data_IF_722339860522
#
_entry.id   IF_722339860522
#
_cell.length_a   1.000
_cell.length_b   1.000
_cell.length_c   1.000
_cell.angle_alpha   90.00
_cell.angle_beta   90.00
_cell.angle_gamma   90.00
#
_symmetry.space_group_name_H-M   'P 1'
#
loop_
_entity.id
_entity.type
_entity.pdbx_description
1 polymer ?
#
# COMPACT_ATOMS: atom_id res chain seq x y z
N UNK A 1 -0.32 -22.19 -3.77
CA UNK A 1 0.26 -20.72 -3.53
C UNK A 1 -0.82 -19.82 -3.76
N UNK A 2 0.32 -18.71 -3.13
CA UNK A 2 -0.43 -17.03 -3.37
C UNK A 2 -0.83 -16.66 -5.00
N UNK A 3 -0.04 -16.91 -5.78
CA UNK A 3 0.33 -16.45 -6.69
C UNK A 3 1.71 -17.34 -7.51
N UNK A 4 1.62 -16.97 -8.69
CA UNK A 4 2.53 -17.98 -9.76
C UNK A 4 3.63 -17.05 -10.24
N UNK A 5 4.77 -17.02 -10.26
CA UNK A 5 5.86 -16.10 -11.13
C UNK A 5 6.22 -16.89 -12.23
N UNK A 6 5.98 -16.81 -13.35
CA UNK A 6 6.56 -17.71 -14.59
C UNK A 6 7.83 -16.51 -15.11
N UNK A 7 9.12 -17.21 -15.12
CA UNK A 7 9.92 -16.69 -16.06
C UNK A 7 10.42 -16.60 -17.49
N UNK A 8 10.52 -15.84 -18.17
CA UNK A 8 10.30 -16.12 -19.88
C UNK A 8 11.73 -16.72 -19.81
N UNK A 9 12.34 -16.91 -19.28
CA UNK A 9 13.97 -17.44 -19.65
C UNK A 9 14.43 -18.66 -18.78
N UNK A 10 13.12 -19.14 -18.14
CA UNK A 10 12.89 -20.76 -17.66
C UNK A 10 12.96 -20.41 -16.09
N UNK A 11 11.81 -21.36 -15.41
CA UNK A 11 11.56 -21.90 -14.33
C UNK A 11 10.48 -21.14 -13.99
N UNK A 12 10.22 -21.10 -12.37
CA UNK A 12 8.80 -20.53 -11.80
C UNK A 12 8.99 -20.25 -10.45
N UNK A 13 8.38 -19.41 -9.77
CA UNK A 13 8.36 -19.18 -8.10
C UNK A 13 6.81 -19.49 -7.95
N UNK A 14 6.35 -20.37 -7.30
CA UNK A 14 5.14 -20.84 -6.57
C UNK A 14 4.73 -19.97 -5.06
N UNK A 15 4.47 -18.65 -5.04
CA UNK A 15 4.85 -17.84 -3.70
C UNK A 15 3.51 -18.61 -2.74
N UNK A 16 4.08 -18.75 -1.60
CA UNK A 16 3.41 -18.83 -0.82
C UNK A 16 4.00 -18.65 0.95
N UNK A 17 2.80 -18.02 2.03
CA UNK A 17 3.51 -17.85 3.24
C UNK A 17 3.77 -19.15 4.03
N UNK A 18 3.92 -20.24 3.99
CA UNK A 18 4.56 -21.04 4.23
C UNK A 18 5.95 -21.00 4.38
N UNK A 19 7.20 -20.49 5.15
CA UNK A 19 8.68 -20.21 5.30
C UNK A 19 9.17 -21.88 4.80
N UNK A 20 9.01 -23.15 4.94
CA UNK A 20 9.81 -23.63 4.72
C UNK A 20 9.35 -24.44 3.08
N UNK A 21 8.39 -24.42 2.70
CA UNK A 21 7.79 -24.28 1.19
C UNK A 21 8.28 -23.22 0.23
N UNK A 22 8.46 -22.05 0.95
CA UNK A 22 9.19 -20.81 -0.23
C UNK A 22 10.52 -20.96 0.00
N UNK A 23 10.99 -21.29 1.04
CA UNK A 23 12.78 -21.64 0.70
C UNK A 23 12.88 -22.74 -0.64
N UNK A 24 12.01 -23.81 -0.48
CA UNK A 24 11.92 -25.41 -1.56
C UNK A 24 12.04 -24.43 -2.72
N UNK A 25 10.97 -23.33 -2.61
CA UNK A 25 10.77 -22.84 -4.39
C UNK A 25 11.62 -21.69 -4.52
N UNK A 26 12.42 -21.09 -3.47
CA UNK A 26 13.71 -20.25 -4.01
C UNK A 26 14.97 -21.21 -4.25
N UNK A 27 15.07 -22.49 -3.51
CA UNK A 27 16.13 -23.52 -3.60
C UNK A 27 16.12 -24.17 -5.08
N UNK A 28 14.46 -24.30 -5.68
CA UNK A 28 15.07 -25.00 -6.92
C UNK A 28 15.59 -24.10 -8.01
N UNK A 29 15.33 -22.48 -7.66
CA UNK A 29 15.92 -21.31 -8.69
C UNK A 29 17.29 -21.08 -8.46
N UNK A 30 17.26 -21.25 -7.42
CA UNK A 30 18.86 -20.99 -6.60
C UNK A 30 19.03 -21.48 -5.40
N UNK A 31 20.32 -22.51 -5.04
CA UNK A 31 20.46 -23.22 -3.94
C UNK A 31 20.99 -22.29 -3.21
N UNK A 32 21.98 -21.21 -3.55
CA UNK A 32 22.58 -20.35 -2.79
C UNK A 32 21.79 -19.43 -2.28
N UNK A 33 20.58 -18.86 -2.43
CA UNK A 33 19.43 -18.04 -1.65
C UNK A 33 19.06 -18.67 -0.52
N UNK A 34 19.30 -20.30 -0.63
CA UNK A 34 18.23 -20.84 0.57
C UNK A 34 18.62 -20.51 1.54
N UNK A 35 17.42 -20.07 2.17
CA UNK A 35 17.38 -19.46 3.93
C UNK A 35 17.46 -17.87 3.94
N UNK A 36 17.27 -17.00 2.58
CA UNK A 36 17.44 -16.05 2.40
C UNK A 36 16.03 -15.07 2.89
N UNK A 37 15.17 -16.18 2.25
CA UNK A 37 13.64 -16.11 2.66
C UNK A 37 13.24 -15.60 4.33
N UNK A 38 13.83 -16.28 4.78
CA UNK A 38 13.51 -16.31 6.37
C UNK A 38 14.29 -14.97 6.91
N UNK A 39 15.60 -15.03 6.65
CA UNK A 39 16.25 -13.32 6.88
C UNK A 39 15.70 -12.20 6.12
N UNK A 40 14.99 -12.20 4.78
CA UNK A 40 13.99 -11.07 4.40
C UNK A 40 13.14 -10.88 5.07
N UNK A 41 12.29 -12.04 5.61
CA UNK A 41 11.41 -11.76 6.60
C UNK A 41 11.38 -11.21 7.91
N UNK A 42 12.17 -11.81 8.66
CA UNK A 42 12.57 -11.45 9.80
C UNK A 42 13.04 -9.45 10.00
N UNK A 43 14.13 -9.42 8.52
CA UNK A 43 14.36 -8.56 8.92
C UNK A 43 13.09 -7.45 8.47
N UNK A 44 12.17 -7.40 7.55
CA UNK A 44 11.20 -6.69 7.48
C UNK A 44 9.94 -6.70 8.32
N UNK A 45 10.00 -7.64 9.36
CA UNK A 45 8.88 -8.13 10.24
C UNK A 45 9.83 -6.54 11.29
N UNK A 46 11.17 -6.82 11.38
CA UNK A 46 11.56 -5.27 12.30
C UNK A 46 11.70 -4.61 11.47
N UNK A 47 11.81 -3.61 10.52
CA UNK A 47 11.65 -2.83 9.46
C UNK A 47 9.86 -2.47 10.04
N UNK A 48 8.90 -3.11 9.85
CA UNK A 48 7.36 -2.49 10.24
C UNK A 48 7.40 -2.09 11.35
N UNK A 49 8.04 -3.19 12.07
CA UNK A 49 7.54 -2.67 13.73
C UNK A 49 8.13 -1.08 14.35
N UNK A 50 9.11 -1.12 13.66
CA UNK A 50 9.91 0.42 13.28
C UNK A 50 9.26 1.72 12.78
N UNK A 51 8.75 1.17 11.69
CA UNK A 51 8.12 2.29 10.67
C UNK A 51 6.54 2.37 11.27
N UNK A 52 5.99 1.32 12.11
CA UNK A 52 4.34 1.63 12.04
C UNK A 52 4.17 3.02 12.77
N UNK A 53 4.76 3.41 13.96
CA UNK A 53 4.26 4.34 14.78
C UNK A 53 4.47 5.58 13.87
N UNK A 54 5.27 5.78 13.22
CA UNK A 54 5.53 6.45 11.64
C UNK A 54 4.34 6.62 10.79
N UNK A 55 3.72 5.72 10.40
CA UNK A 55 3.13 5.26 9.28
C UNK A 55 1.66 5.65 9.87
N UNK A 56 1.10 5.00 11.05
CA UNK A 56 -0.25 5.48 12.00
C UNK A 56 0.03 6.93 12.61
N UNK A 57 0.95 7.70 12.17
CA UNK A 57 1.24 8.94 12.74
C UNK A 57 0.70 10.06 11.49
N UNK A 58 0.30 11.20 11.96
CA UNK A 58 -0.33 12.28 11.15
C UNK A 58 1.14 13.39 10.35
N UNK A 59 1.38 13.37 9.41
CA UNK A 59 2.31 14.52 8.96
C UNK A 59 1.81 15.47 8.53
N UNK A 60 1.77 16.35 9.88
CA UNK A 60 0.87 18.01 9.68
C UNK A 60 2.12 18.80 8.80
N UNK A 61 2.95 18.69 10.00
CA UNK A 61 4.08 19.97 10.06
C UNK A 61 5.64 19.33 9.96
N UNK A 62 6.22 20.49 9.67
CA UNK A 62 8.13 19.66 9.39
C UNK A 62 8.34 19.32 10.69
N UNK A 63 8.03 19.97 11.72
CA UNK A 63 8.34 19.14 13.36
C UNK A 63 8.27 18.36 13.48
N UNK A 64 7.28 17.31 12.69
CA UNK A 64 6.77 16.17 12.73
C UNK A 64 7.58 15.36 12.57
N UNK A 65 9.00 15.89 12.23
CA UNK A 65 10.05 14.83 11.32
C UNK A 65 11.11 14.83 12.37
N UNK A 66 11.31 15.49 13.51
CA UNK A 66 11.54 15.13 15.22
C UNK A 66 11.49 14.59 16.08
N UNK A 67 10.09 13.98 15.73
CA UNK A 67 9.44 13.28 16.38
C UNK A 67 10.12 11.97 16.81
N UNK A 68 10.43 11.94 18.06
CA UNK A 68 11.43 10.26 18.21
C UNK A 68 11.18 8.72 18.06
N UNK A 69 9.96 8.33 16.96
CA UNK A 69 9.76 7.50 16.61
C UNK A 69 10.72 7.83 14.85
N UNK A 70 10.47 8.72 14.63
CA UNK A 70 10.91 9.54 13.34
C UNK A 70 12.48 9.73 13.18
N UNK A 71 13.70 10.11 14.63
CA UNK A 71 14.73 9.94 14.76
C UNK A 71 15.10 8.46 14.59
N UNK A 72 14.27 7.67 14.99
CA UNK A 72 14.64 6.57 15.58
C UNK A 72 15.01 5.48 14.16
N UNK A 73 14.22 5.70 13.36
CA UNK A 73 13.62 5.24 12.28
C UNK A 73 14.62 5.34 11.11
N UNK A 74 15.80 6.50 10.86
CA UNK A 74 16.13 7.35 10.30
C UNK A 74 17.50 6.66 9.68
N UNK A 75 17.85 5.65 10.45
CA UNK A 75 18.95 4.69 9.93
C UNK A 75 18.32 3.64 8.98
N UNK A 76 17.19 3.48 9.03
CA UNK A 76 16.18 2.34 8.44
C UNK A 76 15.80 2.64 7.27
N UNK A 77 15.64 3.95 7.34
CA UNK A 77 14.79 4.88 5.96
C UNK A 77 15.48 4.50 4.63
N UNK A 78 17.12 4.61 4.92
CA UNK A 78 18.04 4.48 3.62
C UNK A 78 17.46 4.57 2.17
N UNK A 79 16.96 6.13 2.31
CA UNK A 79 16.15 6.73 0.96
C UNK A 79 17.35 6.72 -0.26
N UNK A 80 18.48 6.75 -0.15
CA UNK A 80 19.55 6.46 -1.14
C UNK A 80 19.46 4.99 -1.68
N UNK A 81 18.79 4.44 -1.06
CA UNK A 81 18.60 2.56 -2.05
C UNK A 81 17.45 2.72 -2.36
N UNK A 82 17.61 1.68 -3.44
CA UNK A 82 16.10 0.93 -4.03
C UNK A 82 15.98 -0.37 -3.66
N UNK A 83 14.25 -0.22 -3.67
CA UNK A 83 14.00 -1.76 -3.46
C UNK A 83 14.62 -3.00 -4.09
N UNK A 84 15.49 -2.66 -5.31
CA UNK A 84 16.03 -3.51 -5.65
C UNK A 84 17.50 -3.75 -5.41
N UNK A 85 18.29 -2.33 -4.96
CA UNK A 85 19.47 -3.11 -4.26
C UNK A 85 19.02 -3.49 -2.80
N UNK A 86 18.46 -3.19 -2.33
CA UNK A 86 17.96 -3.76 -0.89
C UNK A 86 17.68 -5.28 -1.23
N UNK A 87 17.10 -5.84 -2.06
CA UNK A 87 16.44 -7.68 -2.41
C UNK A 87 17.86 -7.96 -2.81
N UNK A 88 19.10 -7.51 -3.55
CA UNK A 88 20.09 -8.07 -3.63
C UNK A 88 21.12 -8.45 -2.67
N UNK A 89 21.00 -7.95 -1.74
CA UNK A 89 21.13 -8.01 -0.17
C UNK A 89 20.51 -9.57 0.40
N UNK A 90 19.40 -10.02 0.51
CA UNK A 90 18.63 -11.18 0.22
C UNK A 90 19.10 -12.66 -0.37
N UNK A 91 19.05 -12.22 -1.79
CA UNK A 91 18.88 -12.67 -3.26
C UNK A 91 20.09 -12.66 -4.27
N UNK A 92 21.08 -13.81 -4.62
CA UNK A 92 21.88 -13.52 -5.57
C UNK A 92 21.09 -13.67 -6.77
N UNK A 93 20.08 -14.67 -7.19
CA UNK A 93 19.92 -14.72 -8.58
C UNK A 93 18.36 -13.15 -8.79
N UNK A 94 18.83 -12.90 -9.87
CA UNK A 94 18.45 -11.86 -10.64
C UNK A 94 16.56 -12.28 -10.35
N UNK A 95 16.23 -13.36 -11.14
CA UNK A 95 14.74 -13.65 -11.12
C UNK A 95 13.82 -13.41 -9.70
N UNK A 96 15.05 -13.67 -8.19
CA UNK A 96 14.28 -13.46 -7.52
C UNK A 96 14.14 -12.16 -6.92
N UNK A 97 15.31 -11.10 -7.29
CA UNK A 97 15.33 -10.03 -7.17
C UNK A 97 14.05 -9.67 -7.65
N UNK A 98 13.77 -9.73 -9.28
CA UNK A 98 12.92 -9.39 -9.58
C UNK A 98 11.45 -9.56 -9.22
N UNK A 99 11.23 -11.11 -8.81
CA UNK A 99 10.00 -11.72 -7.98
C UNK A 99 9.51 -10.91 -6.75
N UNK A 100 10.40 -10.62 -5.84
CA UNK A 100 10.49 -9.44 -4.06
C UNK A 100 10.16 -8.52 -4.56
N UNK A 101 10.39 -7.58 -5.83
CA UNK A 101 10.74 -6.34 -6.38
C UNK A 101 9.09 -6.22 -7.04
N UNK A 102 8.46 -6.95 -7.51
CA UNK A 102 7.32 -6.69 -8.29
C UNK A 102 5.87 -5.96 -7.29
N UNK A 103 5.91 -5.63 -6.05
CA UNK A 103 5.06 -4.75 -5.47
C UNK A 103 5.48 -3.64 -5.15
N UNK A 104 6.60 -3.26 -6.15
CA UNK A 104 6.63 -1.76 -6.29
C UNK A 104 5.52 -1.43 -6.91
N UNK A 105 5.53 -2.54 -8.08
CA UNK A 105 4.46 -1.90 -9.15
C UNK A 105 2.92 -0.97 -8.59
N UNK A 106 2.56 -1.54 -7.34
CA UNK A 106 1.33 -0.66 -6.21
C UNK A 106 1.69 0.17 -5.63
N UNK A 107 3.23 1.07 -5.94
CA UNK A 107 3.55 2.28 -5.91
C UNK A 107 3.25 3.14 -7.17
N UNK A 108 3.23 2.66 -8.24
CA UNK A 108 3.21 3.03 -9.72
C UNK A 108 4.79 3.41 -9.97
N UNK A 109 6.13 2.97 -9.35
CA UNK A 109 7.38 3.44 -9.07
C UNK A 109 8.02 1.93 -9.80
N UNK A 110 9.11 2.54 -10.29
CA UNK A 110 10.23 1.12 -10.71
C UNK A 110 10.97 0.87 -9.51
N UNK A 111 11.09 -0.75 -9.41
CA UNK A 111 11.91 -1.07 -8.19
C UNK A 111 13.10 -0.58 -8.21
N UNK A 112 13.74 0.20 -9.14
CA UNK A 112 15.16 0.71 -9.13
C UNK A 112 14.87 1.99 -8.53
N UNK A 113 14.11 2.68 -8.19
CA UNK A 113 13.82 4.34 -7.97
C UNK A 113 12.95 4.41 -6.62
N UNK A 114 12.17 2.92 -6.35
CA UNK A 114 11.67 2.94 -5.28
C UNK A 114 12.19 3.01 -3.86
N UNK A 115 12.11 3.54 -2.75
CA UNK A 115 12.73 3.45 -1.73
C UNK A 115 13.11 2.13 -1.45
N UNK A 116 14.01 1.80 -0.84
CA UNK A 116 14.33 0.30 0.26
C UNK A 116 13.00 0.55 1.24
N UNK A 117 12.56 1.45 1.89
CA UNK A 117 11.62 1.03 2.90
C UNK A 117 10.69 0.17 2.37
N UNK A 118 10.02 0.00 1.08
CA UNK A 118 9.01 -0.50 0.37
C UNK A 118 9.23 -1.64 -0.05
N UNK A 119 10.72 -2.15 0.22
CA UNK A 119 10.73 -4.03 0.44
C UNK A 119 9.51 -4.23 1.12
N UNK A 120 9.26 -3.41 2.62
CA UNK A 120 7.63 -4.83 3.59
C UNK A 120 6.70 -5.00 2.76
N UNK A 121 6.93 -4.33 0.86
CA UNK A 121 5.00 -4.69 0.43
C UNK A 121 4.91 -5.96 0.40
N UNK A 122 6.25 -6.79 -0.03
CA UNK A 122 6.08 -7.94 -0.47
C UNK A 122 6.37 -8.89 0.90
N UNK A 123 7.15 -8.56 1.81
CA UNK A 123 7.01 -9.05 3.14
C UNK A 123 5.38 -9.00 3.76
N UNK A 124 4.60 -8.09 3.66
CA UNK A 124 3.02 -8.19 3.96
C UNK A 124 2.64 -9.04 3.56
N UNK A 125 2.77 -9.18 2.06
CA UNK A 125 1.66 -10.90 1.71
C UNK A 125 2.15 -11.97 1.88
N UNK A 126 3.46 -11.88 2.28
CA UNK A 126 3.85 -13.44 2.77
C UNK A 126 3.57 -13.50 4.51
N UNK A 127 3.50 -12.20 4.89
CA UNK A 127 3.04 -12.21 6.61
C UNK A 127 1.61 -12.43 6.92
N UNK A 128 1.20 -11.69 6.00
CA UNK A 128 -0.44 -11.53 6.42
C UNK A 128 -1.44 -12.27 4.78
N UNK A 129 -0.91 -12.63 4.33
CA UNK A 129 -1.66 -13.48 2.92
C UNK A 129 -2.21 -12.63 2.28
N UNK A 130 -2.63 -13.40 0.71
CA UNK A 130 -3.47 -12.92 -0.02
C UNK A 130 -4.91 -13.34 -0.11
N UNK A 131 -5.85 -12.45 -0.05
CA UNK A 131 -7.06 -12.97 0.24
C UNK A 131 -8.10 -12.47 -0.65
N UNK A 132 -9.19 -13.58 -1.13
CA UNK A 132 -10.41 -13.12 -2.57
C UNK A 132 -11.24 -13.11 -1.66
N UNK A 133 -12.05 -12.14 -1.60
CA UNK A 133 -13.47 -11.58 -0.77
C UNK A 133 -14.35 -12.51 -2.15
N UNK A 134 -15.05 -13.12 -0.87
CA UNK A 134 -16.43 -14.06 -2.01
C UNK A 134 -17.61 -12.62 -2.71
N UNK A 135 -17.57 -13.13 -3.60
CA UNK A 135 -18.17 -12.22 -4.92
C UNK A 135 -17.10 -11.17 -5.34
N UNK A 136 -16.04 -10.90 -4.91
CA UNK A 136 -14.81 -10.55 -5.83
C UNK A 136 -14.87 -9.26 -5.04
N UNK A 137 -14.03 -8.00 -5.31
CA UNK A 137 -13.56 -7.02 -4.55
C UNK A 137 -14.56 -5.80 -4.04
N UNK A 138 -15.70 -6.04 -5.40
CA UNK A 138 -16.74 -4.98 -5.39
C UNK A 138 -17.87 -5.27 -4.24
N UNK A 139 -17.79 -6.28 -3.42
CA UNK A 139 -18.80 -7.17 -1.98
C UNK A 139 -17.85 -6.40 -1.30
N UNK A 140 -17.01 -5.80 -0.94
CA UNK A 140 -16.38 -4.78 -0.21
C UNK A 140 -17.28 -4.02 0.24
N UNK A 141 -16.62 -2.98 -0.95
CA UNK A 141 -17.62 -1.69 -0.66
C UNK A 141 -19.29 -2.01 -1.00
N UNK A 142 -19.68 -2.71 -1.73
CA UNK A 142 -21.14 -3.04 -1.32
C UNK A 142 -21.57 -3.47 0.05
N UNK A 143 -20.88 -3.74 0.88
CA UNK A 143 -21.27 -4.23 1.93
C UNK A 143 -20.60 -3.49 2.94
N UNK A 144 -19.62 -2.50 2.94
CA UNK A 144 -19.32 -1.02 2.92
C UNK A 144 -20.70 -0.45 3.04
N UNK A 145 -21.25 0.13 2.36
CA UNK A 145 -22.43 1.11 2.03
C UNK A 145 -23.95 0.34 2.27
N UNK A 146 -23.82 -1.02 2.34
CA UNK A 146 -24.98 -1.97 3.08
C UNK A 146 -25.09 -1.06 4.48
N UNK A 147 -23.85 -1.62 5.24
CA UNK A 147 -23.35 -1.05 6.62
C UNK A 147 -23.59 0.71 6.68
N UNK A 148 -23.30 1.39 6.30
CA UNK A 148 -23.46 2.82 6.38
C UNK A 148 -24.80 3.02 6.45
N UNK A 149 -25.45 2.63 5.39
CA UNK A 149 -26.80 2.65 4.99
C UNK A 149 -27.99 1.97 6.39
N UNK A 150 -27.38 0.96 6.88
CA UNK A 150 -27.66 0.56 8.04
C UNK A 150 -27.48 1.39 9.33
N UNK A 151 -26.79 2.29 9.06
CA UNK A 151 -26.07 3.13 10.88
C UNK A 151 -26.98 4.48 10.41
N UNK A 152 -28.11 4.32 9.43
CA UNK A 152 -28.31 5.88 8.55
C UNK A 152 -28.06 6.69 8.10
N UNK A 153 -27.32 6.38 7.32
CA UNK A 153 -26.05 7.24 6.11
C UNK A 153 -26.61 7.10 4.80
N UNK A 154 -27.64 8.36 4.15
CA UNK A 154 -27.60 8.01 2.71
C UNK A 154 -26.79 8.76 1.68
N UNK A 155 -27.14 7.03 0.78
CA UNK A 155 -26.03 7.46 0.19
C UNK A 155 -26.81 7.73 -1.28
N UNK A 156 -26.23 8.73 -2.13
CA UNK A 156 -27.10 9.21 -3.40
C UNK A 156 -26.13 9.05 -4.53
N UNK A 157 -26.49 7.77 -5.28
CA UNK A 157 -25.88 7.26 -6.40
C UNK A 157 -26.01 8.10 -7.64
N UNK A 158 -25.69 8.03 -9.12
CA UNK A 158 -25.83 9.12 -9.92
C UNK A 158 -25.94 10.78 -9.63
N UNK A 159 -25.86 10.98 -9.15
CA UNK A 159 -25.57 13.00 -8.43
C UNK A 159 -24.47 13.20 -8.30
N UNK A 160 -23.98 13.79 -9.23
CA UNK A 160 -22.50 14.47 -9.05
C UNK A 160 -22.32 15.59 -8.47
N UNK A 161 -21.32 15.97 -7.75
CA UNK A 161 -21.36 17.32 -6.94
C UNK A 161 -20.80 18.14 -7.79
N UNK A 162 -21.09 19.03 -8.01
CA UNK A 162 -21.04 20.29 -9.32
C UNK A 162 -20.16 21.28 -8.24
N UNK A 163 -20.53 21.69 -7.45
CA UNK A 163 -19.34 22.54 -6.63
C UNK A 163 -20.02 22.03 -5.45
N UNK A 164 -18.55 23.08 -4.65
CA UNK A 164 -18.50 23.35 -2.74
C UNK A 164 -19.19 24.66 -2.46
N UNK A 165 -19.98 24.89 -1.49
CA UNK A 165 -20.82 26.37 -1.53
C UNK A 165 -20.15 26.91 -0.06
N UNK A 166 -19.19 28.18 0.10
CA UNK A 166 -18.72 28.73 1.03
C UNK A 166 -18.82 29.63 1.49
N UNK A 167 -19.18 29.86 2.92
CA UNK A 167 -19.42 30.91 3.78
C UNK A 167 -17.69 31.36 4.33
N UNK A 168 -17.17 32.94 3.51
CA UNK A 168 -15.82 33.52 3.39
C UNK A 168 -14.79 31.97 3.23
N UNK A 169 -14.24 31.50 4.41
CA UNK A 169 -13.49 30.48 4.31
C UNK A 169 -13.83 28.90 4.81
N UNK A 170 -15.20 28.85 5.20
CA UNK A 170 -15.49 27.47 5.50
C UNK A 170 -16.63 26.81 4.59
N UNK A 171 -16.61 25.83 4.41
CA UNK A 171 -17.18 25.02 3.39
C UNK A 171 -18.45 24.88 4.43
N UNK A 172 -20.27 25.20 3.71
CA UNK A 172 -21.43 25.03 4.21
C UNK A 172 -22.44 23.97 3.30
N UNK A 173 -21.92 23.64 2.34
CA UNK A 173 -22.34 22.70 1.44
C UNK A 173 -22.49 22.40 0.31
N UNK A 174 -22.57 21.55 -0.70
CA UNK A 174 -22.43 21.37 -1.73
C UNK A 174 -23.66 21.28 -2.76
N UNK A 175 -23.43 21.86 -4.19
CA UNK A 175 -24.75 21.60 -5.31
C UNK A 175 -24.37 20.11 -5.94
N UNK A 176 -25.70 20.07 -6.71
CA UNK A 176 -25.34 19.33 -7.70
C UNK A 176 -26.69 19.78 -8.52
N UNK A 177 -26.84 18.79 -9.69
CA UNK A 177 -27.82 19.07 -10.83
C UNK A 177 -29.27 19.13 -10.50
N UNK A 178 -29.18 18.27 -9.09
CA UNK A 178 -30.61 17.50 -8.49
C UNK A 178 -30.86 18.89 -7.47
N UNK A 179 -29.63 19.33 -6.94
CA UNK A 179 -30.50 21.01 -5.87
C UNK A 179 -29.02 20.74 -5.13
N UNK A 180 -29.50 21.32 -3.73
CA UNK A 180 -28.39 22.17 -2.89
C UNK A 180 -28.52 21.32 -1.37
N UNK A 181 -27.03 21.13 -0.86
CA UNK A 181 -27.04 20.26 0.36
C UNK A 181 -26.27 21.04 1.28
N UNK A 182 -26.59 21.51 2.93
CA UNK A 182 -26.03 22.04 3.48
C UNK A 182 -25.29 21.27 4.53
N UNK A 183 -24.14 21.68 4.86
CA UNK A 183 -23.42 20.52 6.27
C UNK A 183 -22.69 21.40 7.40
N UNK A 184 -22.73 20.92 8.15
CA UNK A 184 -21.74 21.33 9.21
C UNK A 184 -20.38 21.15 8.61
N UNK A 185 -19.77 20.38 8.08
CA UNK A 185 -18.56 19.19 7.91
C UNK A 185 -18.68 18.79 6.56
N UNK A 186 -17.78 18.66 6.23
CA UNK A 186 -17.37 18.25 4.45
C UNK A 186 -16.04 18.12 4.83
N UNK A 187 -16.09 16.13 3.88
CA UNK A 187 -15.22 15.44 3.51
C UNK A 187 -15.22 15.07 2.03
N UNK A 188 -14.11 15.02 1.46
CA UNK A 188 -14.48 15.37 0.04
C UNK A 188 -12.69 13.78 -0.52
N UNK A 189 -13.71 13.35 -0.55
CA UNK A 189 -12.75 11.90 -1.20
C UNK A 189 -13.20 11.91 -2.89
N UNK A 190 -12.91 12.91 -3.70
CA UNK A 190 -12.74 12.85 -5.03
C UNK A 190 -10.67 13.34 -4.95
N UNK A 191 -10.51 13.26 -6.17
CA UNK A 191 -9.13 13.31 -6.99
C UNK A 191 -9.04 15.13 -6.01
N UNK A 192 -7.57 15.26 -5.81
CA UNK A 192 -7.10 16.34 -5.41
C UNK A 192 -7.60 17.89 -6.29
N UNK A 193 -6.62 17.47 -7.58
CA UNK A 193 -6.37 18.31 -8.71
C UNK A 193 -7.79 18.54 -9.34
N UNK A 194 -9.01 17.38 -9.83
CA UNK A 194 -10.45 17.14 -9.95
C UNK A 194 -10.90 18.36 -9.08
N UNK A 195 -10.52 18.02 -7.64
CA UNK A 195 -11.85 19.03 -6.57
C UNK A 195 -11.05 20.49 -6.45
N UNK A 196 -10.06 20.54 -6.81
CA UNK A 196 -9.46 22.15 -6.17
C UNK A 196 -9.50 23.48 -7.83
N UNK A 197 -10.12 22.22 -8.86
CA UNK A 197 -10.27 22.79 -10.62
C UNK A 197 -11.55 23.33 -10.79
N UNK A 198 -12.37 22.34 -10.27
CA UNK A 198 -14.01 22.36 -10.34
C UNK A 198 -14.50 22.53 -9.36
N UNK A 199 -14.55 22.43 -8.21
CA UNK A 199 -15.11 21.86 -6.67
C UNK A 199 -14.90 22.86 -6.28
N UNK A 200 -13.92 23.95 -5.64
CA UNK A 200 -13.82 24.65 -5.10
C UNK A 200 -13.41 25.80 -5.85
#
# INVERSE_FOLDING_TARGET
PQYRIMFGAGGQLDATPDPQRMEQEIAKLCSRDAGSFRRYMDDNRRKLARFRPILESPFGRVLDLLRPATIQAFPWLRPWNSVGSELQRYFSDPRLVIAFSFQSKYLGMSPFQCPSLFSILAFLEYEHGVYHPRGGCSAISERMAEIAQEMGVDVRLGESVEAVQFDGRRAVGVSTDQGQYATDALVINADFAHTMQRLV
#
